data_IF_438153737940
#
_entry.id   IF_438153737940
#
_cell.length_a   1.000
_cell.length_b   1.000
_cell.length_c   1.000
_cell.angle_alpha   90.00
_cell.angle_beta   90.00
_cell.angle_gamma   90.00
#
_symmetry.space_group_name_H-M   'P 1'
#
loop_
_entity.id
_entity.type
_entity.pdbx_description
1 polymer ?
#
# COMPACT_ATOMS: atom_id res chain seq x y z
N UNK A 1 6.38 -5.95 -3.47
CA UNK A 1 6.09 -4.90 -2.75
C UNK A 1 7.20 -5.02 -1.62
N UNK A 2 8.17 -3.54 -1.88
CA UNK A 2 8.88 -3.44 -0.64
C UNK A 2 8.40 -3.43 0.77
N UNK A 3 8.61 -3.89 1.85
CA UNK A 3 8.03 -3.02 3.11
C UNK A 3 8.94 -2.03 3.61
N UNK A 4 8.18 -1.33 4.36
CA UNK A 4 8.54 0.24 4.42
C UNK A 4 8.82 0.16 5.33
N UNK A 5 10.32 -0.58 6.53
CA UNK A 5 10.75 0.19 8.06
C UNK A 5 10.60 -1.29 8.68
N UNK A 6 11.81 -1.48 9.60
CA UNK A 6 11.69 -2.35 10.34
C UNK A 6 10.29 -2.64 11.50
N UNK A 7 9.59 -1.77 11.40
CA UNK A 7 8.26 -1.59 12.30
C UNK A 7 7.10 -2.41 11.15
N UNK A 8 6.87 -2.21 9.76
CA UNK A 8 6.23 -2.84 9.27
C UNK A 8 6.75 -4.15 8.72
N UNK A 9 8.03 -4.80 9.28
CA UNK A 9 8.35 -6.11 8.80
C UNK A 9 7.31 -6.69 9.84
N UNK A 10 7.38 -6.38 11.25
CA UNK A 10 6.41 -7.15 12.01
C UNK A 10 4.78 -6.75 12.33
N UNK A 11 4.31 -5.65 11.76
CA UNK A 11 3.25 -5.22 12.07
C UNK A 11 2.36 -4.98 10.84
N UNK A 12 1.99 -6.09 9.92
CA UNK A 12 1.60 -5.76 8.67
C UNK A 12 -0.51 -6.32 8.61
N UNK A 13 -1.34 -5.93 8.01
CA UNK A 13 -2.56 -6.47 8.01
C UNK A 13 -2.80 -6.80 6.24
N UNK A 14 -3.81 -7.45 5.93
CA UNK A 14 -4.53 -7.69 4.97
C UNK A 14 -6.16 -6.87 4.82
N UNK A 15 -6.20 -6.47 3.74
CA UNK A 15 -7.97 -5.70 4.01
C UNK A 15 -8.80 -6.66 2.89
N UNK A 16 -10.16 -7.05 3.39
CA UNK A 16 -11.04 -7.67 2.25
C UNK A 16 -10.71 -6.42 1.53
N UNK A 17 -11.38 -7.35 0.63
CA UNK A 17 -11.53 -6.60 -1.06
C UNK A 17 -12.36 -5.29 -1.08
N UNK A 18 -13.57 -5.59 -0.23
CA UNK A 18 -14.44 -4.02 -0.51
C UNK A 18 -13.37 -2.97 0.21
N UNK A 19 -12.32 -3.04 1.10
CA UNK A 19 -11.66 -2.09 1.46
C UNK A 19 -9.79 -1.83 0.86
N UNK A 20 -9.90 -3.02 0.34
CA UNK A 20 -8.96 -3.36 -0.28
C UNK A 20 -8.64 -2.31 -1.48
N UNK A 21 -9.76 -2.14 -2.55
CA UNK A 21 -10.34 -1.50 -3.51
C UNK A 21 -9.05 -1.79 -4.32
N UNK A 22 -9.15 -3.15 -5.45
CA UNK A 22 -8.20 -3.47 -6.25
C UNK A 22 -6.69 -2.85 -5.75
N UNK A 23 -6.25 -2.91 -4.98
CA UNK A 23 -4.69 -2.10 -4.48
C UNK A 23 -4.38 -0.76 -4.15
N UNK A 24 -5.58 0.23 -3.94
CA UNK A 24 -5.55 1.29 -3.33
C UNK A 24 -5.50 1.41 -1.98
N UNK A 25 -5.99 0.14 -1.39
CA UNK A 25 -5.93 0.44 -0.03
C UNK A 25 -3.90 -0.02 0.32
N UNK A 26 -3.53 -0.29 -0.93
CA UNK A 26 -1.92 -1.03 -0.50
C UNK A 26 -0.82 0.18 -0.02
N UNK A 27 0.00 -0.26 0.88
CA UNK A 27 0.48 0.64 1.58
C UNK A 27 0.65 1.82 2.72
N UNK A 28 -0.81 1.78 2.55
CA UNK A 28 -1.48 3.07 3.29
C UNK A 28 -1.28 2.41 5.09
N UNK A 29 -1.12 3.10 5.96
CA UNK A 29 -1.38 2.31 7.34
C UNK A 29 -2.68 2.88 7.88
N UNK A 30 -3.19 1.68 8.80
CA UNK A 30 -3.70 1.83 9.59
C UNK A 30 -4.03 1.24 10.69
N UNK A 31 -4.48 2.31 11.63
CA UNK A 31 -4.51 2.27 13.54
C UNK A 31 -5.65 1.08 13.65
N UNK A 32 -4.87 0.03 14.44
CA UNK A 32 -5.69 -1.15 15.16
C UNK A 32 -5.74 -0.64 16.60
N UNK A 33 -7.41 -0.87 16.67
CA UNK A 33 -7.32 -0.72 18.09
C UNK A 33 -8.30 -2.17 19.05
N UNK A 34 -7.87 -2.44 19.61
CA UNK A 34 -8.10 -3.85 20.77
C UNK A 34 -8.43 -4.04 22.19
N UNK A 35 -9.12 -3.83 22.80
CA UNK A 35 -8.96 -4.51 24.34
C UNK A 35 -8.56 -3.20 25.16
N UNK A 36 -8.38 -2.33 24.19
CA UNK A 36 -7.90 -0.46 25.21
C UNK A 36 -6.50 -0.05 24.70
N UNK A 37 -5.78 -1.26 23.77
CA UNK A 37 -4.57 -1.30 23.27
C UNK A 37 -4.84 -0.59 21.51
N UNK A 38 -3.73 -0.12 21.53
CA UNK A 38 -3.74 0.68 19.62
C UNK A 38 -2.46 0.56 18.92
N UNK A 39 -2.36 0.04 17.77
CA UNK A 39 -0.79 -0.11 17.13
C UNK A 39 -1.20 0.08 15.42
N UNK A 40 -0.45 0.42 15.15
CA UNK A 40 -0.34 1.22 13.29
C UNK A 40 0.33 -0.31 12.75
N UNK A 41 -0.27 -0.47 11.58
CA UNK A 41 0.30 -1.46 10.38
C UNK A 41 -0.19 -0.75 9.21
N UNK A 42 0.75 -1.23 8.26
CA UNK A 42 1.19 -1.41 6.93
C UNK A 42 0.19 -2.40 6.49
N UNK A 43 -0.35 -2.10 5.21
CA UNK A 43 -1.38 -2.68 4.53
C UNK A 43 -0.50 -3.18 3.42
N UNK A 44 -0.38 -4.58 3.30
CA UNK A 44 0.39 -5.18 2.08
C UNK A 44 -0.02 -5.85 1.42
N UNK A 45 -1.38 -6.75 1.63
CA UNK A 45 -2.10 -7.91 0.84
C UNK A 45 -3.64 -7.49 0.95
N UNK A 46 -4.56 -8.28 -0.09
CA UNK A 46 -6.13 -8.59 0.25
C UNK A 46 -5.76 -9.93 0.56
N UNK A 47 -7.11 -9.97 1.72
CA UNK A 47 -7.22 -10.76 2.72
C UNK A 47 -8.19 -11.67 1.54
N UNK A 48 -8.16 -12.51 0.89
CA UNK A 48 -8.69 -13.60 0.51
C UNK A 48 -10.26 -13.99 1.27
N UNK A 49 -10.00 -14.50 2.47
CA UNK A 49 -10.81 -14.94 3.01
C UNK A 49 -11.70 -14.27 3.97
N UNK A 50 -11.09 -13.24 3.92
CA UNK A 50 -11.75 -12.15 4.71
C UNK A 50 -13.11 -11.81 4.69
N UNK A 51 -13.68 -11.55 4.99
CA UNK A 51 -15.58 -10.78 5.08
C UNK A 51 -15.57 -9.41 5.20
N UNK A 52 -16.18 -8.59 4.65
CA UNK A 52 -16.42 -7.13 4.77
C UNK A 52 -16.28 -6.89 6.51
N UNK A 53 -15.42 -6.29 6.78
CA UNK A 53 -14.96 -5.68 8.21
C UNK A 53 -14.25 -6.65 9.23
N UNK A 54 -13.80 -7.84 8.37
CA UNK A 54 -12.69 -8.29 9.00
C UNK A 54 -11.25 -7.90 8.29
N UNK A 55 -10.41 -8.55 9.22
CA UNK A 55 -9.26 -7.74 8.75
C UNK A 55 -7.67 -9.10 8.90
N UNK A 56 -7.16 -9.25 8.16
CA UNK A 56 -6.18 -10.34 8.16
C UNK A 56 -5.21 -9.46 9.19
N UNK A 57 -4.09 -9.94 9.65
CA UNK A 57 -3.03 -9.59 10.68
C UNK A 57 -1.86 -10.28 10.72
N UNK A 58 -0.46 -9.48 10.91
CA UNK A 58 0.48 -10.00 11.21
C UNK A 58 0.36 -11.25 12.87
N UNK A 59 1.15 -12.36 12.97
CA UNK A 59 1.00 -12.73 13.91
C UNK A 59 1.71 -12.04 15.47
N UNK A 60 2.78 -11.16 15.15
CA UNK A 60 3.06 -9.83 15.95
C UNK A 60 2.01 -9.27 16.61
N UNK A 61 1.27 -8.58 15.62
CA UNK A 61 0.11 -8.30 15.71
C UNK A 61 -1.34 -8.83 16.90
N UNK A 62 -1.35 -9.96 16.27
CA UNK A 62 -1.98 -10.93 17.02
C UNK A 62 -1.60 -10.83 18.64
N UNK A 63 -0.19 -11.47 18.68
CA UNK A 63 0.51 -11.10 19.96
C UNK A 63 0.56 -10.01 20.85
N UNK A 64 0.66 -8.72 20.19
CA UNK A 64 0.73 -7.46 20.89
C UNK A 64 -0.82 -7.34 22.00
N UNK A 65 -2.15 -7.73 21.03
CA UNK A 65 -3.11 -7.72 21.50
C UNK A 65 -3.57 -9.05 22.52
N UNK A 66 -2.75 -10.11 22.35
CA UNK A 66 -3.40 -11.13 22.79
C UNK A 66 -4.81 -11.44 22.50
N UNK A 67 -5.02 -11.76 20.94
CA UNK A 67 -5.81 -12.04 20.36
C UNK A 67 -5.82 -13.47 20.45
N UNK A 68 -7.18 -14.20 20.59
CA UNK A 68 -6.95 -15.74 20.63
C UNK A 68 -8.37 -15.86 19.29
N UNK A 69 -7.86 -17.08 18.19
CA UNK A 69 -8.44 -17.63 17.26
C UNK A 69 -8.39 -16.70 15.57
N UNK A 70 -9.12 -17.44 15.03
CA UNK A 70 -9.10 -17.05 13.13
C UNK A 70 -10.09 -16.99 12.58
N UNK A 71 -10.60 -16.26 11.79
CA UNK A 71 -10.67 -14.31 11.80
C UNK A 71 -10.43 -13.91 12.81
N UNK A 72 -9.91 -12.43 12.72
CA UNK A 72 -9.89 -12.17 14.33
C UNK A 72 -11.74 -11.35 14.26
N UNK A 73 -12.54 -11.44 15.16
CA UNK A 73 -13.50 -10.43 15.55
C UNK A 73 -13.83 -9.20 15.03
N UNK A 74 -15.11 -8.82 14.52
CA UNK A 74 -14.86 -7.51 14.53
C UNK A 74 -14.18 -6.48 14.91
N UNK A 75 -13.12 -5.69 14.75
CA UNK A 75 -11.91 -4.87 15.47
C UNK A 75 -12.06 -3.73 14.59
N UNK A 76 -11.35 -2.44 15.56
CA UNK A 76 -11.84 -1.01 15.10
C UNK A 76 -10.70 -1.38 14.73
N UNK A 77 -10.72 -0.63 13.48
CA UNK A 77 -9.74 0.19 13.12
C UNK A 77 -10.02 1.46 12.21
N UNK A 78 -9.24 2.22 11.74
CA UNK A 78 -9.13 3.56 10.33
C UNK A 78 -7.80 3.53 9.81
N UNK A 79 -7.69 3.69 8.59
CA UNK A 79 -6.82 4.44 8.00
C UNK A 79 -6.01 5.69 8.45
N UNK A 80 -4.69 5.60 8.54
CA UNK A 80 -3.88 6.78 9.09
C UNK A 80 -2.61 7.38 8.23
N UNK A 81 -2.39 8.49 8.73
CA UNK A 81 -0.78 8.70 8.12
C UNK A 81 0.37 7.64 8.44
N UNK A 82 1.07 7.01 8.02
CA UNK A 82 2.31 6.55 8.30
C UNK A 82 3.10 7.18 8.82
N UNK A 83 2.79 8.42 9.14
CA UNK A 83 4.35 9.44 9.63
C UNK A 83 5.14 9.21 10.18
N UNK A 84 4.52 8.69 11.77
CA UNK A 84 5.92 7.73 12.90
C UNK A 84 6.92 7.05 12.71
N UNK A 85 6.48 5.98 11.85
CA UNK A 85 7.35 5.05 11.31
C UNK A 85 7.57 4.63 9.63
N UNK A 86 7.82 5.79 8.77
CA UNK A 86 8.39 5.99 7.60
C UNK A 86 9.45 7.02 8.07
N UNK A 87 10.54 6.70 7.78
CA UNK A 87 12.18 8.02 7.68
C UNK A 87 12.28 7.68 6.15
N UNK A 88 12.65 9.15 6.12
CA UNK A 88 13.75 8.92 4.79
C UNK A 88 13.01 9.21 3.85
N UNK A 89 13.46 9.07 2.04
CA UNK A 89 13.13 9.46 1.34
C UNK A 89 12.22 8.93 0.08
N UNK A 90 11.04 8.58 -0.56
CA UNK A 90 10.26 8.40 -1.55
C UNK A 90 11.09 7.25 -1.79
N UNK A 91 10.78 5.73 -2.14
CA UNK A 91 11.60 4.60 -3.12
C UNK A 91 10.59 4.43 -4.09
N UNK A 92 11.39 4.47 -5.19
CA UNK A 92 10.41 3.74 -6.25
C UNK A 92 11.25 2.58 -6.97
N UNK A 93 10.24 1.15 -6.71
CA UNK A 93 10.68 -0.08 -7.77
C UNK A 93 10.53 -0.49 -8.86
N UNK A 94 10.70 -0.50 -9.66
CA UNK A 94 10.28 -0.73 -11.12
C UNK A 94 9.85 -2.49 -11.14
N UNK A 95 8.64 -3.14 -11.94
CA UNK A 95 8.95 -4.07 -12.17
C UNK A 95 9.77 -4.90 -13.20
N UNK A 96 9.80 -6.57 -13.34
CA UNK A 96 10.66 -7.29 -13.56
C UNK A 96 11.21 -7.46 -15.35
N UNK A 97 9.79 -6.76 -15.52
CA UNK A 97 9.49 -6.81 -17.66
C UNK A 97 9.54 -5.69 -18.03
N UNK A 98 10.34 -4.76 -18.27
CA UNK A 98 9.95 -3.35 -18.98
C UNK A 98 9.93 -3.25 -20.12
N UNK A 99 9.07 -2.55 -20.93
CA UNK A 99 9.27 -2.11 -22.32
C UNK A 99 9.12 -0.22 -22.34
N UNK A 100 8.95 -0.08 -24.05
CA UNK A 100 8.54 1.31 -24.10
C UNK A 100 7.57 1.34 -23.56
N UNK A 101 6.39 0.63 -24.07
CA UNK A 101 5.20 0.10 -23.70
C UNK A 101 4.24 -0.33 -22.58
N UNK A 102 5.45 -0.36 -22.38
CA UNK A 102 4.76 -1.24 -20.45
C UNK A 102 5.88 -0.68 -19.35
N UNK A 103 5.11 0.06 -18.42
CA UNK A 103 6.23 0.18 -17.80
C UNK A 103 5.36 -0.03 -16.14
N UNK A 104 6.16 -0.21 -15.33
CA UNK A 104 5.33 -0.70 -14.51
C UNK A 104 6.06 -0.41 -12.83
N UNK A 105 5.63 0.65 -11.96
CA UNK A 105 6.46 1.42 -10.76
C UNK A 105 5.58 1.05 -9.44
N UNK A 106 6.08 0.99 -8.39
CA UNK A 106 5.52 0.54 -6.86
C UNK A 106 6.52 1.69 -6.26
N UNK A 107 5.87 2.60 -5.30
CA UNK A 107 6.43 3.65 -4.49
C UNK A 107 6.57 2.57 -3.44
N UNK A 108 7.41 3.05 -2.10
CA UNK A 108 7.92 2.66 -0.90
C UNK A 108 7.96 3.87 -0.33
N UNK A 109 8.22 3.60 1.24
CA UNK A 109 8.55 5.10 1.92
C UNK A 109 7.35 6.21 1.79
N UNK A 110 6.04 6.08 1.50
CA UNK A 110 5.30 7.13 1.48
C UNK A 110 4.33 7.34 2.80
N UNK A 111 4.19 8.46 3.14
CA UNK A 111 3.76 8.87 4.49
C UNK A 111 1.97 8.95 4.44
N UNK A 112 1.71 8.61 3.07
CA UNK A 112 0.56 9.31 2.67
C UNK A 112 -0.24 7.72 1.52
N UNK A 113 -1.52 7.64 1.17
CA UNK A 113 -2.07 6.90 0.37
C UNK A 113 -1.52 7.99 -0.79
N UNK A 114 -1.42 7.72 -1.98
CA UNK A 114 -0.90 7.97 -3.07
C UNK A 114 -2.80 7.38 -4.25
N UNK A 115 -3.31 8.65 -4.55
CA UNK A 115 -4.70 9.30 -5.78
C UNK A 115 -4.15 8.86 -6.79
N UNK A 116 -3.52 9.34 -7.58
CA UNK A 116 -2.38 9.43 -8.60
C UNK A 116 -1.33 9.49 -8.75
N UNK A 117 -0.91 9.22 -10.06
CA UNK A 117 1.09 9.52 -10.87
C UNK A 117 0.64 9.39 -12.39
N UNK A 118 1.57 10.37 -12.60
CA UNK A 118 2.03 10.53 -14.06
C UNK A 118 3.14 10.51 -14.15
N UNK A 119 3.91 9.88 -15.16
CA UNK A 119 5.00 10.37 -15.97
C UNK A 119 4.95 10.73 -17.22
N UNK A 120 5.71 12.12 -17.21
CA UNK A 120 5.58 13.37 -18.24
C UNK A 120 4.08 13.49 -18.18
N UNK A 121 3.58 13.86 -17.34
CA UNK A 121 2.23 14.39 -17.75
C UNK A 121 1.25 13.67 -17.91
N UNK A 122 1.45 12.28 -18.50
CA UNK A 122 0.73 11.28 -18.74
C UNK A 122 0.32 10.46 -17.59
N UNK A 123 -1.34 10.05 -17.13
CA UNK A 123 -1.50 9.19 -16.37
C UNK A 123 -1.18 7.69 -15.96
N UNK A 124 -1.03 7.01 -14.80
CA UNK A 124 -0.69 5.88 -15.22
C UNK A 124 -2.30 5.39 -14.57
N UNK A 125 -2.27 4.00 -15.07
CA UNK A 125 -3.49 3.06 -14.16
C UNK A 125 -2.89 2.24 -13.42
N UNK A 126 -3.85 2.29 -12.17
CA UNK A 126 -3.09 1.29 -10.86
C UNK A 126 -3.40 -0.04 -11.25
N UNK A 127 -2.82 -0.76 -11.05
CA UNK A 127 -2.90 -2.43 -11.01
C UNK A 127 -3.83 -2.93 -9.42
N UNK A 128 -4.09 -4.10 -10.12
CA UNK A 128 -4.70 -4.72 -8.86
C UNK A 128 -4.02 -4.99 -7.50
N UNK A 129 -2.85 -4.89 -8.13
CA UNK A 129 -1.16 -5.46 -7.01
C UNK A 129 -0.96 -4.46 -6.31
N UNK A 130 -1.78 -2.89 -6.76
CA UNK A 130 -0.86 -1.91 -6.20
C UNK A 130 -0.02 -0.85 -6.75
N UNK A 131 0.30 -1.89 -7.62
CA UNK A 131 1.51 -1.16 -8.41
C UNK A 131 0.75 -0.22 -9.75
N UNK A 132 1.65 1.19 -10.64
CA UNK A 132 1.37 2.11 -11.05
C UNK A 132 1.73 1.53 -12.74
N UNK A 133 0.80 1.26 -13.53
CA UNK A 133 1.32 1.07 -15.18
C UNK A 133 1.08 1.66 -15.95
N UNK A 134 2.01 2.21 -16.81
CA UNK A 134 1.90 3.01 -18.13
C UNK A 134 1.49 1.73 -19.01
N UNK A 135 1.09 1.33 -19.97
CA UNK A 135 0.27 0.68 -20.66
C UNK A 135 -0.79 1.61 -21.56
N UNK A 136 0.43 2.17 -22.60
CA UNK A 136 0.18 2.49 -23.55
C UNK A 136 0.25 2.60 -25.18
N UNK A 137 -0.37 2.52 -26.24
CA UNK A 137 -0.11 2.42 -27.26
C UNK A 137 0.75 3.46 -27.90
N UNK A 138 1.15 4.42 -27.14
CA UNK A 138 1.99 5.09 -27.34
C UNK A 138 3.31 5.09 -26.69
N UNK A 139 4.77 4.77 -27.30
CA UNK A 139 5.68 4.35 -26.53
C UNK A 139 6.27 5.45 -25.86
N UNK A 140 6.87 5.03 -24.70
CA UNK A 140 8.00 6.11 -24.42
C UNK A 140 9.71 6.03 -24.27
N UNK A 141 10.21 7.02 -24.44
CA UNK A 141 10.97 7.52 -25.14
C UNK A 141 11.92 6.89 -23.31
N UNK A 142 12.79 5.55 -23.83
CA UNK A 142 13.37 4.87 -23.25
C UNK A 142 14.45 5.45 -22.27
N UNK A 143 15.12 6.50 -22.71
CA UNK A 143 16.51 6.85 -22.90
C UNK A 143 16.45 8.71 -22.17
N UNK A 144 15.14 8.86 -22.14
CA UNK A 144 14.84 10.21 -21.52
C UNK A 144 14.70 10.34 -20.13
N UNK A 145 15.27 11.78 -19.49
CA UNK A 145 15.13 11.79 -18.13
C UNK A 145 13.02 12.29 -18.27
N UNK A 146 12.30 11.41 -17.57
CA UNK A 146 11.33 11.87 -17.62
C UNK A 146 10.71 11.90 -15.95
N UNK A 147 10.08 13.66 -15.87
CA UNK A 147 9.24 14.04 -14.56
C UNK A 147 8.33 13.06 -14.42
N UNK A 148 8.59 12.26 -13.08
CA UNK A 148 7.58 11.79 -12.31
C UNK A 148 6.43 12.38 -11.25
N UNK A 149 5.37 12.57 -10.97
CA UNK A 149 4.42 13.37 -9.98
C UNK A 149 3.54 12.39 -9.18
N UNK A 150 3.71 12.33 -8.06
CA UNK A 150 2.64 11.43 -7.29
C UNK A 150 1.87 12.32 -6.76
N UNK A 151 0.51 12.18 -6.45
CA UNK A 151 -0.32 13.03 -6.06
C UNK A 151 -0.79 12.49 -4.89
N UNK A 152 -0.91 12.66 -3.41
CA UNK A 152 -1.44 12.18 -1.97
C UNK A 152 -2.99 12.45 -2.18
N UNK A 153 -3.53 11.31 -1.21
CA UNK A 153 -5.17 10.85 -1.09
C UNK A 153 -5.69 12.28 -0.87
N UNK A 154 -4.50 13.62 0.42
CA UNK A 154 -5.22 15.21 0.43
C UNK A 154 -5.34 15.72 -0.56
N UNK A 155 -4.28 15.84 -1.37
CA UNK A 155 -4.11 16.94 -2.71
C UNK A 155 -2.58 17.19 -2.63
N UNK A 156 -1.17 16.85 -1.93
CA UNK A 156 -0.19 16.91 -1.91
C UNK A 156 0.35 16.27 -3.21
#
# INVERSE_FOLDING_TARGET
MSVVGADFANYYAGLPESEFKNGEGCGRCIRFSYGGKCRQAQVVNKCYSCQPGQIGVSGQLVNFFGIKGWPLPKVDWEFVACDSNVSGNIRMDTGRSLNEYWQEVSFSNLRKGIKAVSIAGTPLSRSTYGTWVWDKDTPHAINAQLALRLEADDGQ
#
